data_IF_911359863588
#
_entry.id   IF_911359863588
#
_cell.length_a   1.000
_cell.length_b   1.000
_cell.length_c   1.000
_cell.angle_alpha   90.00
_cell.angle_beta   90.00
_cell.angle_gamma   90.00
#
_symmetry.space_group_name_H-M   'P 1'
#
loop_
_entity.id
_entity.type
_entity.pdbx_description
1 polymer ?
#
# COMPACT_ATOMS: atom_id res chain seq x y z
N UNK A 1 2.30 6.66 7.51
CA UNK A 1 0.81 6.94 8.10
C UNK A 1 0.70 6.44 9.07
N UNK A 2 0.54 5.30 9.49
CA UNK A 2 0.41 4.29 10.50
C UNK A 2 1.85 3.87 10.80
N UNK A 3 2.47 4.54 11.12
CA UNK A 3 3.73 4.16 11.37
C UNK A 3 5.04 2.93 10.60
N UNK A 4 5.44 1.85 11.24
CA UNK A 4 6.81 1.15 9.96
C UNK A 4 5.85 -0.06 10.09
N UNK A 5 5.15 0.21 8.91
CA UNK A 5 4.55 -1.55 8.25
C UNK A 5 4.83 -1.70 7.10
N UNK A 6 4.07 -2.53 6.40
CA UNK A 6 4.03 -3.15 5.18
C UNK A 6 2.71 -2.55 4.39
N UNK A 7 2.63 -1.62 3.91
CA UNK A 7 1.64 -0.91 2.86
C UNK A 7 1.15 -1.75 1.71
N UNK A 8 -0.25 -2.09 1.85
CA UNK A 8 -0.71 -2.19 0.32
C UNK A 8 -1.93 -1.37 0.07
N UNK A 9 -2.59 -1.92 -1.16
CA UNK A 9 -3.74 -0.96 -1.77
C UNK A 9 -4.49 -1.90 -2.43
N UNK A 10 -5.86 -1.92 -2.14
CA UNK A 10 -6.99 -2.75 -3.23
C UNK A 10 -7.14 -1.75 -4.52
N UNK A 11 -6.60 -0.33 -4.75
CA UNK A 11 -6.39 0.29 -5.52
C UNK A 11 -4.66 0.39 -6.13
N UNK A 12 -4.87 -0.22 -7.35
CA UNK A 12 -3.56 0.06 -7.97
C UNK A 12 -3.59 0.92 -8.65
N UNK A 13 -3.95 2.36 -9.20
CA UNK A 13 -3.69 3.43 -9.28
C UNK A 13 -2.94 4.46 -8.14
N UNK A 14 -3.07 4.05 -7.01
CA UNK A 14 -3.04 4.53 -5.76
C UNK A 14 -1.08 3.82 -5.32
N UNK A 15 -1.24 2.82 -5.87
CA UNK A 15 0.13 1.95 -5.84
C UNK A 15 0.88 1.87 -6.65
N UNK A 16 0.52 2.67 -8.03
CA UNK A 16 1.34 3.37 -9.23
C UNK A 16 2.05 4.33 -8.65
N UNK A 17 1.94 5.45 -8.13
CA UNK A 17 1.86 6.59 -7.21
C UNK A 17 3.31 6.46 -6.37
N UNK A 18 3.45 5.32 -6.03
CA UNK A 18 4.40 5.34 -5.23
C UNK A 18 5.70 4.46 -5.97
N UNK A 19 5.43 4.10 -7.18
CA UNK A 19 6.14 4.01 -8.80
C UNK A 19 7.08 5.07 -8.89
N UNK A 20 8.57 4.67 -8.68
CA UNK A 20 9.43 5.13 -9.48
C UNK A 20 10.37 4.56 -10.50
N UNK A 21 10.84 4.44 -11.95
CA UNK A 21 11.62 3.99 -12.49
C UNK A 21 12.87 4.66 -12.50
N UNK A 22 14.13 4.25 -11.95
CA UNK A 22 15.49 5.13 -11.56
C UNK A 22 16.12 4.99 -12.67
N UNK A 23 16.11 4.73 -13.51
CA UNK A 23 16.46 4.85 -15.11
C UNK A 23 15.59 5.03 -16.03
N UNK A 24 15.72 5.05 -17.76
CA UNK A 24 14.74 5.59 -18.58
C UNK A 24 14.42 3.74 -19.15
N UNK A 25 12.98 3.46 -18.22
CA UNK A 25 12.54 2.60 -18.72
C UNK A 25 10.85 2.78 -19.12
N UNK A 26 10.34 2.24 -20.31
CA UNK A 26 8.72 2.63 -20.29
C UNK A 26 7.84 1.79 -19.68
N UNK A 27 8.25 1.01 -19.23
CA UNK A 27 7.95 -0.20 -18.32
C UNK A 27 7.71 -0.05 -16.39
N UNK A 28 6.19 0.04 -15.94
CA UNK A 28 6.40 0.37 -14.73
C UNK A 28 6.30 -1.37 -14.11
N UNK A 29 6.65 -1.34 -12.36
CA UNK A 29 6.89 -2.60 -11.95
C UNK A 29 5.87 -2.49 -10.72
N UNK A 30 4.55 -3.17 -10.64
CA UNK A 30 3.95 -3.32 -9.43
C UNK A 30 3.84 -5.03 -8.37
N UNK A 31 3.57 -4.96 -7.82
CA UNK A 31 3.56 -6.42 -6.86
C UNK A 31 2.05 -6.36 -6.58
N UNK A 32 1.75 -7.58 -7.06
CA UNK A 32 0.44 -8.18 -6.48
C UNK A 32 0.67 -8.68 -5.12
N UNK A 33 0.20 -8.76 -3.81
CA UNK A 33 0.57 -9.71 -2.67
C UNK A 33 -0.72 -10.51 -1.91
N UNK A 34 -0.39 -11.52 -1.60
CA UNK A 34 -1.47 -12.15 -0.75
C UNK A 34 -1.15 -11.72 0.44
N UNK A 35 -1.97 -11.21 1.15
CA UNK A 35 -2.03 -10.47 2.54
C UNK A 35 -2.98 -11.37 3.68
N UNK A 36 -2.42 -11.66 4.66
CA UNK A 36 -2.90 -11.98 5.68
C UNK A 36 -3.69 -10.91 6.69
N UNK A 37 -4.95 -10.56 6.44
CA UNK A 37 -4.99 -9.46 6.83
C UNK A 37 -5.64 -9.68 8.40
N UNK A 38 -6.18 -10.85 8.73
CA UNK A 38 -6.19 -11.45 10.08
C UNK A 38 -7.89 -10.09 10.70
N UNK A 39 -7.73 -9.64 11.78
CA UNK A 39 -8.45 -8.86 12.56
C UNK A 39 -8.11 -7.16 11.85
N UNK A 40 -8.93 -6.36 11.11
CA UNK A 40 -8.40 -4.99 11.22
C UNK A 40 -9.12 -4.24 11.96
N UNK A 41 -7.77 -3.18 12.49
CA UNK A 41 -8.22 -1.89 12.64
C UNK A 41 -8.47 -1.09 12.17
N UNK A 42 -9.75 -0.04 12.16
CA UNK A 42 -9.90 0.96 10.99
C UNK A 42 -9.71 2.41 11.79
N UNK A 43 -8.75 2.73 10.76
CA UNK A 43 -8.53 4.45 11.63
C UNK A 43 -9.11 5.31 10.23
N UNK A 44 -9.26 6.20 10.77
CA UNK A 44 -9.73 7.21 9.49
C UNK A 44 -8.46 8.87 9.55
N UNK A 45 -7.41 8.66 10.60
CA UNK A 45 -7.09 10.05 11.04
C UNK A 45 -5.44 9.44 10.32
N UNK A 46 -4.41 10.20 10.10
CA UNK A 46 -2.77 9.43 10.34
C UNK A 46 -2.45 9.39 11.96
N UNK A 47 -2.01 8.24 11.88
CA UNK A 47 -1.13 8.06 13.39
C UNK A 47 0.29 7.32 13.35
N UNK A 48 1.00 8.86 12.70
CA UNK A 48 2.32 8.09 12.49
C UNK A 48 3.24 7.26 13.63
N UNK A 49 3.08 7.73 15.13
CA UNK A 49 3.56 6.66 16.18
C UNK A 49 2.93 5.49 16.28
N UNK A 50 1.61 5.08 15.50
CA UNK A 50 1.13 3.83 15.62
C UNK A 50 2.71 2.74 14.88
N UNK A 51 3.23 1.54 15.60
CA UNK A 51 4.00 0.70 15.26
C UNK A 51 3.18 -0.60 15.11
N UNK A 52 2.39 -0.70 16.02
CA UNK A 52 2.01 -2.11 15.56
C UNK A 52 -0.02 -1.95 15.41
N UNK A 53 -0.85 -2.45 15.47
CA UNK A 53 -2.40 -2.63 15.55
C UNK A 53 -2.46 -2.67 16.92
N UNK A 54 -3.75 -2.17 17.64
CA UNK A 54 -3.69 -2.31 18.83
C UNK A 54 -4.16 -3.87 18.99
N UNK A 55 -4.29 -4.07 20.62
CA UNK A 55 -4.18 -5.50 20.96
C UNK A 55 -5.83 -5.77 21.03
N UNK A 56 -5.83 -7.28 19.92
CA UNK A 56 -6.63 -8.00 19.86
C UNK A 56 -6.79 -7.62 18.14
N UNK A 57 -5.92 -6.98 17.38
CA UNK A 57 -5.57 -6.77 15.77
C UNK A 57 -4.47 -7.35 15.24
N UNK A 58 -4.52 -7.68 14.00
CA UNK A 58 -3.36 -8.39 13.43
C UNK A 58 -3.08 -7.07 12.56
N UNK A 59 -4.15 -5.77 12.26
CA UNK A 59 -3.27 -4.88 10.96
C UNK A 59 -4.58 -4.09 10.92
N UNK A 60 -4.07 -3.16 10.39
CA UNK A 60 -4.51 -1.73 10.21
C UNK A 60 -5.13 -1.17 8.55
N UNK A 61 -6.28 -1.29 8.77
CA UNK A 61 -7.40 -0.11 7.61
C UNK A 61 -6.92 1.39 7.58
N UNK A 62 -6.30 2.33 6.65
CA UNK A 62 -6.92 3.05 6.67
C UNK A 62 -8.02 3.57 5.42
N UNK A 63 -8.65 4.12 6.51
CA UNK A 63 -10.20 4.30 5.73
C UNK A 63 -10.30 5.93 4.64
N UNK A 64 -10.62 6.05 3.58
CA UNK A 64 -10.69 7.23 3.04
C UNK A 64 -11.83 7.72 3.54
N UNK A 65 -11.78 9.08 2.93
CA UNK A 65 -12.69 10.77 3.72
C UNK A 65 -12.18 11.44 4.43
N UNK A 66 -10.80 11.50 5.23
CA UNK A 66 -10.72 12.09 6.04
C UNK A 66 -8.96 12.62 5.25
N UNK A 67 -8.02 11.81 6.26
CA UNK A 67 -6.15 12.02 5.94
C UNK A 67 -6.36 11.25 4.45
N UNK A 68 -6.89 10.73 3.95
CA UNK A 68 -6.79 9.30 2.75
C UNK A 68 -7.58 9.68 1.51
N UNK A 69 -6.59 9.60 0.70
CA UNK A 69 -7.98 9.69 -0.96
C UNK A 69 -8.29 8.25 -1.26
N UNK A 70 -7.52 7.03 -0.56
CA UNK A 70 -8.03 5.53 -1.11
C UNK A 70 -7.48 4.89 0.20
N UNK A 71 -7.75 3.36 0.53
CA UNK A 71 -7.30 2.81 1.05
C UNK A 71 -6.42 2.30 1.15
N UNK A 72 -5.86 1.88 2.66
CA UNK A 72 -4.41 1.67 2.83
C UNK A 72 -4.62 0.65 3.65
N UNK A 73 -4.30 -0.53 3.51
CA UNK A 73 -4.07 -1.77 4.60
C UNK A 73 -2.14 -2.34 5.20
N UNK A 74 -2.22 -2.34 6.08
CA UNK A 74 -0.71 -1.94 6.87
C UNK A 74 -1.11 -3.35 7.73
N UNK A 75 0.05 -4.05 7.20
CA UNK A 75 0.30 -4.80 8.25
C UNK A 75 1.74 -5.14 8.87
N UNK A 76 2.24 -5.45 10.09
CA UNK A 76 3.06 -5.21 10.54
C UNK A 76 3.95 -6.42 11.25
N UNK A 77 3.73 -7.57 10.39
CA UNK A 77 4.77 -9.06 10.43
C UNK A 77 4.80 -10.19 9.10
N UNK A 78 6.49 -9.61 8.64
CA UNK A 78 6.76 -10.22 7.51
C UNK A 78 6.19 -11.31 6.84
N UNK A 79 5.90 -12.27 7.56
CA UNK A 79 4.77 -13.14 7.46
C UNK A 79 3.47 -13.62 7.05
N UNK A 80 3.16 -12.35 7.25
CA UNK A 80 1.76 -11.29 7.09
C UNK A 80 1.57 -11.16 5.28
N UNK A 81 2.38 -11.15 4.63
CA UNK A 81 2.53 -11.04 3.11
C UNK A 81 3.08 -11.89 2.18
N UNK A 82 3.06 -11.82 1.28
CA UNK A 82 3.54 -12.79 0.63
C UNK A 82 3.56 -12.14 -0.84
N UNK A 83 4.38 -11.99 -1.98
CA UNK A 83 4.20 -11.64 -3.65
C UNK A 83 3.81 -13.10 -4.12
N UNK A 84 2.86 -12.43 -4.93
CA UNK A 84 2.30 -13.72 -5.76
C UNK A 84 2.85 -13.43 -7.42
N UNK A 85 2.55 -12.22 -7.44
CA UNK A 85 2.63 -11.56 -9.32
C UNK A 85 3.64 -10.13 -9.26
N UNK A 86 4.46 -10.21 -10.01
CA UNK A 86 5.22 -9.15 -10.69
C UNK A 86 4.28 -8.80 -12.15
N UNK A 87 3.85 -7.88 -11.66
CA UNK A 87 2.94 -7.28 -13.20
C UNK A 87 4.21 -5.80 -13.93
N UNK A 88 4.34 -5.93 -15.06
CA UNK A 88 4.53 -4.93 -15.75
C UNK A 88 3.57 -4.27 -16.64
N UNK A 89 3.38 -2.98 -17.19
CA UNK A 89 3.33 -2.02 -17.51
C UNK A 89 3.51 -1.18 -18.26
N UNK A 90 2.73 -0.37 -19.30
CA UNK A 90 3.48 0.44 -19.82
C UNK A 90 2.82 1.43 -19.53
N UNK A 91 3.70 2.50 -18.88
CA UNK A 91 2.96 4.20 -18.25
C UNK A 91 3.43 4.78 -19.38
N UNK A 92 2.20 5.52 -20.37
CA UNK A 92 2.58 6.59 -21.33
C UNK A 92 3.12 7.66 -20.65
N UNK A 93 4.41 8.02 -21.17
CA UNK A 93 4.90 9.66 -21.37
C UNK A 93 3.48 10.68 -20.87
N UNK A 94 4.13 11.94 -20.05
CA UNK A 94 2.93 12.47 -20.21
C UNK A 94 3.66 13.29 -21.60
N UNK A 95 3.26 13.45 -22.85
CA UNK A 95 3.53 14.58 -23.90
C UNK A 95 4.14 15.77 -23.46
N UNK A 96 5.15 15.99 -23.71
CA UNK A 96 5.99 17.13 -23.39
C UNK A 96 5.45 18.07 -24.59
N UNK A 97 4.37 19.06 -24.36
CA UNK A 97 3.48 20.15 -25.58
C UNK A 97 5.03 20.85 -25.40
#
# INVERSE_FOLDING_TARGET
RFGKGVYCSATSSKSNDYSKNLSHSPWTALLLNSVVVGNPYNMYDNSPQQFHPPDGYDSIIGQPGRALNYDETIVYRNDAIRPVYLILYLTPRASSG
#
